data_IF_156748018766
#
_entry.id   IF_156748018766
#
_cell.length_a   1.000
_cell.length_b   1.000
_cell.length_c   1.000
_cell.angle_alpha   90.00
_cell.angle_beta   90.00
_cell.angle_gamma   90.00
#
_symmetry.space_group_name_H-M   'P 1'
#
loop_
_entity.id
_entity.type
_entity.pdbx_description
1 polymer ?
#
# COMPACT_ATOMS: atom_id res chain seq x y z
N UNK A 1 24.34 58.01 -37.29
CA UNK A 1 22.99 57.87 -37.45
C UNK A 1 22.84 55.94 -37.62
N UNK A 2 22.42 55.31 -37.05
CA UNK A 2 21.58 55.40 -35.60
C UNK A 2 21.35 53.85 -35.20
N UNK A 3 22.01 53.28 -34.14
CA UNK A 3 21.62 52.11 -34.22
C UNK A 3 20.27 52.03 -32.95
N UNK A 4 19.37 51.44 -33.57
CA UNK A 4 18.28 51.07 -32.41
C UNK A 4 18.33 49.49 -32.19
N UNK A 5 18.26 49.41 -30.84
CA UNK A 5 18.19 48.08 -30.15
C UNK A 5 16.41 47.82 -30.24
N UNK A 6 16.68 46.74 -30.22
CA UNK A 6 14.85 46.13 -29.93
C UNK A 6 14.87 45.83 -28.32
N UNK A 7 13.75 45.95 -27.80
CA UNK A 7 13.72 45.43 -26.14
C UNK A 7 12.73 44.20 -26.48
N UNK A 8 13.37 42.91 -25.63
CA UNK A 8 12.81 41.73 -25.44
C UNK A 8 11.59 42.10 -23.88
N UNK A 9 10.27 42.18 -24.13
CA UNK A 9 9.45 42.26 -23.77
C UNK A 9 8.93 41.17 -22.20
N UNK A 10 9.78 41.15 -21.36
CA UNK A 10 9.52 39.98 -20.36
C UNK A 10 7.78 39.47 -20.22
N UNK A 11 7.51 38.66 -20.26
CA UNK A 11 5.91 38.30 -19.64
C UNK A 11 6.08 37.57 -18.53
N UNK A 12 5.79 38.65 -17.71
CA UNK A 12 4.90 38.00 -16.02
C UNK A 12 3.87 37.07 -16.23
N UNK A 13 4.60 35.64 -15.67
CA UNK A 13 3.87 34.99 -15.16
C UNK A 13 2.67 35.30 -13.74
N UNK A 14 1.55 35.93 -14.16
CA UNK A 14 0.88 35.86 -12.93
C UNK A 14 0.61 34.30 -12.76
N UNK A 15 0.87 33.87 -11.69
CA UNK A 15 0.79 33.21 -10.84
C UNK A 15 -0.99 33.22 -10.20
N UNK A 16 -1.41 31.93 -10.79
CA UNK A 16 -3.01 32.10 -10.17
C UNK A 16 -3.27 31.47 -8.77
N UNK A 17 -3.37 32.73 -7.70
CA UNK A 17 -3.59 31.76 -5.91
C UNK A 17 -5.20 31.23 -6.02
N UNK A 18 -5.24 29.69 -6.48
CA UNK A 18 -6.47 28.93 -6.70
C UNK A 18 -6.53 27.51 -6.75
N UNK A 19 -5.04 26.72 -6.17
CA UNK A 19 -5.02 25.51 -6.39
C UNK A 19 -6.00 25.27 -4.39
N UNK A 20 -7.28 24.81 -4.14
CA UNK A 20 -7.70 24.58 -3.89
C UNK A 20 -6.83 23.49 -3.19
N UNK A 21 -6.63 23.63 -1.59
CA UNK A 21 -5.93 22.20 -1.38
C UNK A 21 -6.45 20.74 -1.68
N UNK A 22 -5.81 20.38 -2.60
CA UNK A 22 -6.54 18.77 -3.20
C UNK A 22 -5.40 18.11 -1.97
N UNK A 23 -6.03 18.15 -1.03
CA UNK A 23 -6.09 16.66 0.43
C UNK A 23 -6.41 15.85 -0.45
N UNK A 24 -5.34 15.40 -1.67
CA UNK A 24 -5.32 14.26 -2.15
C UNK A 24 -4.26 13.88 -2.90
N UNK A 25 -3.17 14.07 -1.70
CA UNK A 25 -1.99 13.84 -2.50
C UNK A 25 -1.99 12.07 -1.91
N UNK A 26 -1.85 11.28 -3.14
CA UNK A 26 -1.66 9.60 -2.93
C UNK A 26 -1.28 9.36 -1.92
N UNK A 27 -2.33 8.23 -1.21
CA UNK A 27 -2.31 7.70 -0.24
C UNK A 27 -1.20 6.59 -0.40
N UNK A 28 0.13 6.30 -0.58
CA UNK A 28 1.15 5.67 -1.13
C UNK A 28 1.06 4.49 -0.15
N UNK A 29 1.39 3.57 -0.80
CA UNK A 29 1.13 1.89 -0.09
C UNK A 29 2.38 2.20 0.80
N UNK A 30 1.82 1.47 1.66
CA UNK A 30 3.12 1.18 2.89
C UNK A 30 4.39 0.31 2.49
N UNK A 31 5.33 0.95 2.89
CA UNK A 31 6.61 0.62 2.30
C UNK A 31 7.25 -0.91 3.00
N UNK A 32 7.87 -1.31 1.88
CA UNK A 32 8.31 -3.00 2.51
C UNK A 32 9.62 -2.79 3.06
N UNK A 33 9.62 -3.12 4.66
CA UNK A 33 10.87 -2.86 5.16
C UNK A 33 12.01 -3.98 4.40
N UNK A 34 13.53 -3.09 4.85
CA UNK A 34 14.25 -3.65 3.96
C UNK A 34 14.75 -5.49 4.36
N UNK A 35 14.28 -5.80 5.27
CA UNK A 35 14.28 -7.18 5.57
C UNK A 35 12.97 -7.59 6.14
N UNK A 36 12.81 -8.90 5.86
CA UNK A 36 11.21 -9.33 6.62
C UNK A 36 11.53 -9.67 7.62
N UNK A 37 11.46 -9.33 9.19
CA UNK A 37 11.53 -10.30 10.53
C UNK A 37 10.09 -10.98 10.85
N UNK A 38 10.47 -12.08 11.96
CA UNK A 38 9.76 -12.72 12.38
C UNK A 38 8.02 -11.71 13.07
N UNK A 39 8.61 -10.57 13.14
CA UNK A 39 7.69 -9.70 14.28
C UNK A 39 6.81 -8.81 12.76
N UNK A 40 7.97 -8.28 11.89
CA UNK A 40 6.86 -7.83 10.94
C UNK A 40 6.02 -9.41 9.89
N UNK A 41 6.36 -10.16 10.01
CA UNK A 41 5.35 -11.52 9.66
C UNK A 41 4.17 -11.18 10.66
N UNK A 42 4.41 -11.47 11.82
CA UNK A 42 3.01 -11.54 12.48
C UNK A 42 2.20 -10.24 12.54
N UNK A 43 2.70 -9.39 12.34
CA UNK A 43 1.97 -7.78 11.85
C UNK A 43 1.26 -8.43 10.65
N UNK A 44 1.92 -8.87 9.62
CA UNK A 44 1.66 -9.30 8.45
C UNK A 44 -0.09 -10.15 7.87
N UNK A 45 0.67 -11.35 9.02
CA UNK A 45 -0.37 -12.22 9.29
C UNK A 45 -2.04 -11.30 9.94
N UNK A 46 -1.99 -10.67 11.16
CA UNK A 46 -2.72 -9.85 11.14
C UNK A 46 -3.38 -9.12 9.99
N UNK A 47 -2.62 -7.90 9.72
CA UNK A 47 -2.84 -7.16 8.15
C UNK A 47 -3.68 -7.97 7.40
N UNK A 48 -3.49 -9.34 7.18
CA UNK A 48 -4.36 -9.94 5.83
C UNK A 48 -5.84 -10.31 6.62
N UNK A 49 -5.59 -11.44 7.75
CA UNK A 49 -6.96 -11.59 8.57
C UNK A 49 -7.58 -10.69 9.08
N UNK A 50 -7.28 -9.24 9.72
CA UNK A 50 -8.06 -8.49 10.27
C UNK A 50 -9.06 -7.69 9.06
N UNK A 51 -8.14 -7.66 8.07
CA UNK A 51 -8.68 -6.74 6.93
C UNK A 51 -8.81 -7.27 5.56
N UNK A 52 -9.51 -8.67 5.66
CA UNK A 52 -10.42 -9.81 5.32
C UNK A 52 -11.13 -9.00 4.23
N UNK A 53 -11.73 -9.47 2.69
CA UNK A 53 -12.89 -9.30 2.01
C UNK A 53 -14.16 -9.13 2.99
N UNK A 54 -14.90 -8.39 2.57
CA UNK A 54 -16.33 -8.34 3.24
C UNK A 54 -17.62 -8.16 1.92
N UNK A 55 -18.11 -9.27 1.41
CA UNK A 55 -19.38 -8.58 0.88
C UNK A 55 -20.37 -7.51 1.14
N UNK A 56 -20.38 -6.37 0.69
CA UNK A 56 -21.37 -5.37 0.69
C UNK A 56 -22.47 -4.68 -0.41
N UNK A 57 -23.29 -4.07 -0.47
CA UNK A 57 -24.14 -4.11 -1.60
C UNK A 57 -23.40 -3.00 -2.33
N UNK A 58 -23.02 -3.18 -3.39
CA UNK A 58 -22.33 -2.74 -4.64
C UNK A 58 -20.97 -2.82 -4.55
N UNK A 59 -20.08 -4.19 -4.09
CA UNK A 59 -18.66 -4.14 -3.98
C UNK A 59 -18.21 -5.18 -2.61
N UNK A 60 -16.67 -5.17 -2.82
CA UNK A 60 -16.08 -6.16 -1.79
C UNK A 60 -15.08 -4.60 -1.33
N UNK A 61 -15.69 -5.14 0.34
CA UNK A 61 -14.33 -4.29 0.76
C UNK A 61 -13.76 -4.69 2.15
N UNK A 62 -12.93 -4.23 2.72
CA UNK A 62 -12.29 -4.46 3.35
C UNK A 62 -13.14 -4.38 4.65
N UNK A 63 -13.04 -5.57 5.88
CA UNK A 63 -14.54 -5.65 6.71
C UNK A 63 -13.83 -5.08 7.92
N UNK A 64 -12.48 -4.15 7.71
CA UNK A 64 -11.97 -3.60 9.02
C UNK A 64 -12.17 -1.86 8.94
N UNK A 65 -12.19 -1.65 7.30
CA UNK A 65 -11.40 -0.36 6.81
C UNK A 65 -12.68 0.35 6.47
N UNK A 66 -13.51 -0.91 5.87
CA UNK A 66 -15.04 -0.14 4.89
C UNK A 66 -14.06 0.16 3.90
N UNK A 67 -12.91 0.65 3.76
CA UNK A 67 -12.52 0.61 2.44
C UNK A 67 -12.71 0.02 1.33
N UNK A 68 -12.55 0.19 0.15
CA UNK A 68 -12.26 -0.97 -1.16
C UNK A 68 -11.31 -2.00 -1.29
N UNK A 69 -11.83 -3.26 -1.07
CA UNK A 69 -10.93 -4.56 -0.75
C UNK A 69 -9.84 -4.35 -2.11
N UNK A 70 -8.91 -5.14 -2.12
CA UNK A 70 -7.74 -4.69 -1.01
C UNK A 70 -7.00 -3.57 -0.56
N UNK A 71 -7.69 -3.13 0.38
CA UNK A 71 -6.75 -1.99 1.33
C UNK A 71 -5.35 -2.21 1.16
N UNK A 72 -4.99 -0.94 1.61
CA UNK A 72 -4.02 -0.31 2.03
C UNK A 72 -2.93 -2.09 3.02
N UNK A 73 -3.10 -1.89 4.32
CA UNK A 73 -2.71 -3.09 4.71
C UNK A 73 -2.91 -4.46 4.73
N UNK A 74 -3.96 -4.82 3.77
CA UNK A 74 -4.01 -6.13 2.79
C UNK A 74 -3.06 -6.45 2.21
N UNK A 75 -2.57 -5.35 1.30
CA UNK A 75 -1.93 -5.45 0.32
C UNK A 75 -0.54 -5.45 0.94
N UNK A 76 -0.27 -4.66 2.00
CA UNK A 76 0.89 -4.94 2.76
C UNK A 76 1.41 -6.23 3.08
N UNK A 77 0.72 -7.14 4.12
CA UNK A 77 0.82 -7.84 4.28
C UNK A 77 0.91 -9.20 3.49
N UNK A 78 -0.13 -9.37 2.39
CA UNK A 78 0.27 -10.13 1.78
C UNK A 78 1.80 -10.01 1.14
N UNK A 79 2.02 -9.04 0.69
CA UNK A 79 3.84 -8.79 0.40
C UNK A 79 4.49 -9.19 1.24
N UNK A 80 4.26 -8.98 2.55
CA UNK A 80 5.43 -9.61 3.77
C UNK A 80 5.42 -11.03 3.63
N UNK A 81 4.55 -11.32 3.77
CA UNK A 81 3.89 -12.85 3.72
C UNK A 81 4.85 -13.55 2.94
N UNK A 82 4.80 -13.07 1.30
CA UNK A 82 5.26 -13.27 0.32
C UNK A 82 6.45 -13.40 0.33
N UNK A 83 7.17 -11.92 0.83
CA UNK A 83 8.94 -12.38 0.85
C UNK A 83 9.07 -13.08 1.75
N UNK A 84 8.49 -13.82 3.39
CA UNK A 84 8.78 -14.68 3.91
C UNK A 84 8.61 -16.19 3.73
N UNK A 85 7.86 -16.45 2.18
CA UNK A 85 8.03 -17.21 1.65
C UNK A 85 7.03 -18.07 1.54
N UNK A 86 5.95 -17.23 1.74
CA UNK A 86 4.41 -18.12 1.68
C UNK A 86 3.34 -18.05 0.39
N UNK A 87 3.22 -18.70 -0.08
CA UNK A 87 2.31 -18.88 -1.12
C UNK A 87 0.95 -18.44 -0.70
N UNK A 88 0.62 -17.77 -2.43
CA UNK A 88 -0.69 -17.08 -2.01
C UNK A 88 -1.86 -17.94 -1.65
N UNK A 89 -1.65 -18.91 -1.84
CA UNK A 89 -2.49 -20.10 -1.16
C UNK A 89 -2.56 -20.77 0.27
N UNK A 90 -1.46 -20.35 0.72
CA UNK A 90 -1.30 -20.49 2.00
C UNK A 90 -1.86 -19.19 2.49
N UNK A 91 -1.23 -17.89 2.17
CA UNK A 91 -1.81 -16.60 2.37
C UNK A 91 -3.55 -17.00 2.87
N UNK A 92 -4.13 -17.09 1.94
CA UNK A 92 -5.56 -17.80 1.40
C UNK A 92 -5.94 -18.41 2.69
N UNK A 93 -4.83 -19.50 3.21
CA UNK A 93 -5.55 -20.47 4.25
C UNK A 93 -5.31 -19.30 5.28
N UNK A 94 -4.53 -18.60 5.60
CA UNK A 94 -4.52 -17.65 6.85
C UNK A 94 -5.97 -16.98 7.03
N UNK A 95 -6.27 -16.37 5.63
CA UNK A 95 -7.82 -15.35 5.85
C UNK A 95 -8.56 -16.37 6.25
N UNK A 96 -9.09 -17.80 5.85
CA UNK A 96 -10.03 -18.36 5.88
C UNK A 96 -9.91 -18.93 7.02
N UNK A 97 -8.65 -18.90 7.80
CA UNK A 97 -8.85 -19.85 9.50
C UNK A 97 -9.55 -18.41 9.75
N UNK A 98 -8.86 -17.37 9.57
CA UNK A 98 -9.71 -15.93 10.69
C UNK A 98 -8.85 -15.65 11.69
N UNK A 99 -7.91 -16.13 11.71
CA UNK A 99 -7.01 -16.35 13.59
C UNK A 99 -5.32 -15.54 13.42
N UNK A 100 -6.04 -14.14 13.47
CA UNK A 100 -4.56 -13.18 13.94
C UNK A 100 -3.64 -13.14 14.64
N UNK A 101 -3.63 -14.23 15.36
CA UNK A 101 -2.58 -15.01 16.31
C UNK A 101 -1.71 -16.01 15.61
N UNK A 102 -1.90 -16.28 14.23
CA UNK A 102 -1.70 -17.74 13.86
C UNK A 102 -0.11 -17.43 13.61
N UNK A 103 0.66 -18.41 13.92
CA UNK A 103 2.30 -17.87 13.81
C UNK A 103 2.62 -18.97 12.09
N UNK A 104 3.41 -18.22 11.88
CA UNK A 104 3.88 -18.45 10.16
C UNK A 104 5.29 -18.64 10.46
N UNK A 105 5.52 -20.05 10.55
CA UNK A 105 6.82 -20.69 10.52
C UNK A 105 7.65 -20.80 9.10
N UNK A 106 8.76 -19.65 9.20
CA UNK A 106 9.57 -19.94 7.86
C UNK A 106 9.64 -21.04 7.02
N UNK A 107 9.54 -21.17 5.67
CA UNK A 107 9.75 -22.31 5.25
C UNK A 107 10.68 -23.07 5.20
N UNK A 108 11.31 -24.20 5.53
CA UNK A 108 12.67 -25.26 5.30
C UNK A 108 12.96 -24.69 4.41
N UNK A 109 14.37 -23.86 4.17
CA UNK A 109 15.05 -23.94 3.36
C UNK A 109 15.32 -25.42 2.97
N UNK A 110 15.77 -25.65 1.66
CA UNK A 110 15.89 -27.06 0.87
C UNK A 110 17.74 -27.22 1.54
N UNK A 111 18.25 -27.82 2.15
CA UNK A 111 19.51 -28.02 1.88
C UNK A 111 20.71 -27.26 2.79
N UNK A 112 20.07 -27.36 4.24
CA UNK A 112 20.80 -27.05 5.04
C UNK A 112 21.60 -28.31 5.72
#
# INVERSE_FOLDING_TARGET
>A
MSSTATPTRAVRSTAVPGAREESGEGLWDIPLPPYVTGEDAQFAVRAVVVHAPRRWSGGTVCRNDASPHPCRLHRWGRRVLALRGLRAAEIDLLIERGDPAATVRPPDRPGA
#
